data_IF_349859872177
#
_entry.id   IF_349859872177
#
_cell.length_a   1.000
_cell.length_b   1.000
_cell.length_c   1.000
_cell.angle_alpha   90.00
_cell.angle_beta   90.00
_cell.angle_gamma   90.00
#
_symmetry.space_group_name_H-M   'P 1'
#
loop_
_entity.id
_entity.type
_entity.pdbx_description
1 polymer ?
#
# COMPACT_ATOMS: atom_id res chain seq x y z
N UNK A 1 20.19 -0.13 -1.84
CA UNK A 1 19.40 0.47 -2.33
C UNK A 1 17.75 -0.12 -1.66
N UNK A 2 17.20 0.60 -1.14
CA UNK A 2 15.93 -0.04 -0.54
C UNK A 2 14.91 0.66 -1.43
N UNK A 3 13.90 -0.78 -1.82
CA UNK A 3 13.05 0.04 -2.70
C UNK A 3 11.36 -0.14 -1.84
N UNK A 4 10.71 0.23 -1.95
CA UNK A 4 9.49 0.48 -1.46
C UNK A 4 8.30 -0.08 -2.00
N UNK A 5 7.39 -0.89 -1.05
CA UNK A 5 6.34 -1.61 -2.24
C UNK A 5 4.84 -0.81 -0.90
N UNK A 6 3.83 -0.11 -1.64
CA UNK A 6 3.16 0.49 -0.86
C UNK A 6 1.83 -0.45 -1.04
N UNK A 7 0.75 -0.60 0.17
CA UNK A 7 -0.05 -1.68 0.00
C UNK A 7 -1.21 -0.96 0.17
N UNK A 8 -1.81 -0.35 -0.50
CA UNK A 8 -3.57 0.66 -0.49
C UNK A 8 -4.56 -0.37 -0.29
N UNK A 9 -4.99 -0.16 1.48
CA UNK A 9 -5.92 -0.98 1.56
C UNK A 9 -5.65 -2.11 1.86
N UNK A 10 -5.35 -2.21 3.78
CA UNK A 10 -4.95 -3.32 4.32
C UNK A 10 -6.23 -4.21 5.32
N UNK A 11 -7.10 -3.99 4.32
CA UNK A 11 -8.36 -4.80 5.24
C UNK A 11 -7.71 -6.90 4.69
N UNK A 12 -9.14 -8.07 4.28
CA UNK A 12 -8.60 -8.73 4.43
C UNK A 12 -7.23 -9.29 3.22
N UNK A 13 -8.00 -8.78 1.96
CA UNK A 13 -6.98 -9.02 1.16
C UNK A 13 -5.27 -8.18 0.85
N UNK A 14 -5.32 -7.17 1.27
CA UNK A 14 -4.34 -6.00 1.49
C UNK A 14 -3.14 -6.58 2.67
N UNK A 15 -3.87 -7.21 3.56
CA UNK A 15 -3.06 -7.69 5.12
C UNK A 15 -2.59 -9.02 4.94
N UNK A 16 -3.74 -9.83 3.65
CA UNK A 16 -2.88 -11.56 2.59
C UNK A 16 -1.42 -11.14 1.77
N UNK A 17 -1.76 -10.10 1.66
CA UNK A 17 -0.81 -9.93 0.36
C UNK A 17 0.36 -9.31 1.27
N UNK A 18 0.35 -8.31 2.28
CA UNK A 18 1.67 -7.81 2.68
C UNK A 18 2.08 -9.07 3.24
N UNK A 19 1.45 -10.00 3.97
CA UNK A 19 1.97 -11.25 4.58
C UNK A 19 3.28 -11.81 3.70
N UNK A 20 2.37 -12.23 2.75
CA UNK A 20 3.34 -13.20 1.62
C UNK A 20 4.27 -12.33 0.78
N UNK A 21 4.29 -11.01 0.82
CA UNK A 21 5.35 -10.14 0.84
C UNK A 21 6.76 -10.12 1.43
N UNK A 22 6.35 -10.16 2.84
CA UNK A 22 7.16 -9.91 3.83
C UNK A 22 8.46 -10.74 3.91
N UNK A 23 9.32 -9.99 3.97
CA UNK A 23 10.78 -10.17 3.91
C UNK A 23 11.37 -10.90 2.49
N UNK A 24 10.77 -10.47 1.13
CA UNK A 24 10.37 -10.71 0.15
C UNK A 24 11.54 -9.82 -0.25
N UNK A 25 13.25 -10.11 -0.28
CA UNK A 25 14.30 -9.12 -1.14
C UNK A 25 14.65 -8.30 -0.33
N UNK A 26 14.52 -7.00 -0.89
CA UNK A 26 15.38 -5.74 0.10
C UNK A 26 13.91 -4.68 0.08
N UNK A 27 12.93 -5.19 -0.29
CA UNK A 27 11.18 -4.46 -0.13
C UNK A 27 11.25 -3.51 1.11
N UNK A 28 10.71 -2.98 1.63
CA UNK A 28 10.22 -2.04 2.61
C UNK A 28 8.70 -1.78 2.14
N UNK A 29 7.87 -2.62 3.12
CA UNK A 29 6.40 -2.74 3.17
C UNK A 29 5.71 -1.26 3.33
N UNK A 30 5.16 -0.66 2.74
CA UNK A 30 4.03 0.66 3.40
C UNK A 30 3.02 0.55 3.41
N UNK A 31 2.08 0.66 4.34
CA UNK A 31 0.49 0.10 4.34
C UNK A 31 0.33 1.51 4.43
N UNK A 32 -1.09 1.62 3.75
CA UNK A 32 -2.18 2.78 3.58
C UNK A 32 -3.36 2.41 3.88
N UNK A 33 -4.23 3.14 4.50
CA UNK A 33 -5.82 2.39 4.90
C UNK A 33 -6.08 3.87 5.60
N UNK A 34 -7.51 3.85 5.65
CA UNK A 34 -8.01 5.25 5.71
C UNK A 34 -8.72 4.87 7.23
N UNK A 35 -8.56 3.65 7.53
CA UNK A 35 -8.95 3.31 9.25
C UNK A 35 -7.31 3.00 9.58
N UNK A 36 -7.27 3.87 11.30
CA UNK A 36 -6.16 4.04 11.80
C UNK A 36 -6.30 2.77 12.80
N UNK A 37 -6.78 2.08 13.35
CA UNK A 37 -6.94 1.15 14.32
C UNK A 37 -6.29 0.19 12.88
N UNK A 38 -6.45 -0.03 11.92
CA UNK A 38 -6.28 -1.06 10.88
C UNK A 38 -4.92 -0.53 10.41
N UNK A 39 -4.45 0.45 10.55
CA UNK A 39 -2.66 0.90 10.21
C UNK A 39 -1.92 0.46 11.73
N UNK A 40 -2.39 0.67 12.73
CA UNK A 40 -1.97 0.47 14.00
C UNK A 40 -1.93 -1.32 14.29
N UNK A 41 -2.73 -2.27 14.12
CA UNK A 41 -2.84 -3.60 13.87
C UNK A 41 -1.91 -3.59 13.49
N UNK A 42 -1.82 -3.45 11.83
CA UNK A 42 -0.68 -3.85 11.13
C UNK A 42 0.43 -3.77 11.79
N UNK A 43 0.95 -2.92 12.40
CA UNK A 43 2.27 -2.24 12.54
C UNK A 43 2.52 -3.17 14.12
N UNK A 44 1.67 -3.49 14.77
CA UNK A 44 1.82 -4.09 16.26
C UNK A 44 2.22 -5.57 15.74
N UNK A 45 1.22 -6.26 14.38
CA UNK A 45 1.43 -7.58 14.08
C UNK A 45 2.53 -7.86 12.75
N UNK A 46 3.63 -6.55 12.87
CA UNK A 46 4.53 -6.51 11.94
C UNK A 46 4.22 -7.32 10.29
N UNK A 47 2.98 -6.79 9.76
CA UNK A 47 2.59 -7.25 8.89
C UNK A 47 3.20 -6.50 8.01
N UNK A 48 3.39 -4.93 8.55
CA UNK A 48 3.83 -4.43 7.24
C UNK A 48 5.10 -3.76 7.73
N UNK A 49 6.26 -2.62 7.63
CA UNK A 49 7.33 -2.25 8.48
C UNK A 49 7.20 -0.91 8.81
N UNK A 50 6.14 -0.36 8.14
CA UNK A 50 5.86 1.46 8.50
C UNK A 50 4.22 1.83 7.93
N UNK A 51 3.76 2.31 8.58
CA UNK A 51 2.63 2.93 7.36
C UNK A 51 2.71 4.31 7.59
N UNK A 52 1.70 4.58 6.61
CA UNK A 52 1.43 6.19 6.41
C UNK A 52 0.24 6.82 6.67
N UNK A 53 -0.45 7.15 6.82
CA UNK A 53 -1.67 7.65 7.17
C UNK A 53 -1.96 8.86 5.71
N UNK A 54 -1.05 9.38 5.47
CA UNK A 54 -1.15 10.62 4.02
C UNK A 54 -0.63 9.29 2.91
N UNK A 55 -1.98 9.28 1.80
CA UNK A 55 -1.30 8.58 0.59
C UNK A 55 -0.14 9.09 -0.04
N UNK A 56 -0.35 10.45 -0.44
CA UNK A 56 0.13 11.11 -1.74
C UNK A 56 1.64 11.24 -1.15
N UNK A 57 1.92 10.99 0.58
CA UNK A 57 3.44 10.50 0.66
C UNK A 57 4.19 9.22 0.36
N UNK A 58 3.21 8.01 0.53
CA UNK A 58 3.20 6.98 0.38
C UNK A 58 3.85 6.39 -0.59
N UNK A 59 2.86 6.73 -1.61
CA UNK A 59 2.68 6.70 -3.64
C UNK A 59 3.84 7.62 -3.92
N UNK A 60 4.59 8.85 -3.49
CA UNK A 60 5.58 9.31 -3.82
C UNK A 60 6.98 8.78 -3.28
N UNK A 61 7.09 7.66 -2.70
CA UNK A 61 7.91 6.47 -2.86
C UNK A 61 7.78 5.22 -3.11
N UNK A 62 6.29 4.90 -3.68
CA UNK A 62 6.31 3.39 -4.35
C UNK A 62 6.97 2.98 -5.31
N UNK A 63 7.60 2.33 -5.25
CA UNK A 63 8.27 1.70 -6.76
C UNK A 63 7.20 0.42 -7.22
N UNK A 64 6.89 -0.22 -6.22
CA UNK A 64 5.92 -0.68 -6.45
C UNK A 64 4.45 -0.59 -5.99
N UNK A 65 2.72 -0.69 -6.00
CA UNK A 65 1.79 -0.15 -5.95
C UNK A 65 0.81 -1.15 -5.93
N UNK A 66 0.15 -1.56 -4.91
CA UNK A 66 -1.14 -3.02 -4.72
C UNK A 66 -2.43 -1.93 -4.41
N UNK A 67 -2.92 -1.76 -5.32
CA UNK A 67 -4.34 -0.78 -4.84
C UNK A 67 -5.15 -2.50 -4.50
N UNK A 68 -5.62 -2.45 -3.18
CA UNK A 68 -6.28 -3.79 -2.44
C UNK A 68 -7.82 -3.06 -2.19
N UNK A 69 -8.12 -2.85 -2.85
CA UNK A 69 -9.51 -1.62 -2.94
C UNK A 69 -10.74 -2.40 -3.57
N UNK A 70 -12.01 -2.07 -3.11
CA UNK A 70 -13.20 -2.19 -3.92
C UNK A 70 -13.14 -1.17 -5.68
N UNK A 71 -13.88 -1.85 -6.62
CA UNK A 71 -13.20 -1.73 -8.27
C UNK A 71 -13.67 -0.10 -7.89
N UNK A 72 -15.16 0.11 -7.46
CA UNK A 72 -15.16 1.83 -7.08
C UNK A 72 -14.14 3.08 -6.37
N UNK A 73 -13.32 1.97 -5.29
CA UNK A 73 -12.45 2.70 -4.49
C UNK A 73 -11.33 3.15 -5.15
N UNK A 74 -11.26 1.71 -6.18
CA UNK A 74 -9.61 1.98 -7.12
C UNK A 74 -9.83 3.16 -7.88
N UNK A 75 -10.80 2.92 -8.45
CA UNK A 75 -11.14 4.33 -9.50
C UNK A 75 -11.01 5.61 -9.07
N UNK A 76 -12.07 5.82 -7.88
CA UNK A 76 -12.18 7.45 -6.83
C UNK A 76 -10.62 7.31 -6.66
N UNK A 77 -9.75 6.60 -6.09
CA UNK A 77 -8.73 6.54 -5.75
C UNK A 77 -7.45 6.93 -6.78
N UNK A 78 -7.56 6.47 -8.06
CA UNK A 78 -6.56 6.62 -9.21
C UNK A 78 -7.08 8.22 -9.51
N UNK A 79 -8.29 8.82 -10.03
CA UNK A 79 -8.74 9.95 -10.18
C UNK A 79 -7.90 10.87 -8.99
N UNK A 80 -8.02 10.79 -7.66
CA UNK A 80 -7.58 11.71 -6.81
C UNK A 80 -6.14 11.57 -6.51
N UNK A 81 -5.32 10.86 -7.03
CA UNK A 81 -3.62 10.34 -6.52
C UNK A 81 -2.98 10.32 -7.48
N UNK A 82 -3.45 10.28 -9.04
CA UNK A 82 -3.26 10.26 -10.65
C UNK A 82 -1.73 10.96 -10.59
N UNK A 83 -1.84 12.26 -9.46
CA UNK A 83 -0.04 12.81 -9.95
C UNK A 83 0.78 12.49 -9.31
N UNK A 84 0.70 11.84 -7.58
CA UNK A 84 1.20 11.67 -7.18
C UNK A 84 2.53 10.39 -6.46
N UNK A 85 1.91 9.78 -8.36
CA UNK A 85 2.34 7.98 -8.18
C UNK A 85 4.03 8.45 -8.50
N UNK A 86 4.95 8.04 -8.24
CA UNK A 86 6.72 8.17 -8.29
C UNK A 86 6.52 7.80 -9.96
N UNK A 87 7.33 8.32 -10.38
CA UNK A 87 7.72 8.38 -12.26
C UNK A 87 8.23 6.98 -12.00
N UNK A 88 8.11 6.15 -13.08
CA UNK A 88 8.37 4.79 -12.66
C UNK A 88 7.76 4.01 -12.23
N UNK A 89 6.68 4.13 -11.59
CA UNK A 89 6.18 2.98 -10.42
C UNK A 89 4.83 2.15 -11.07
N UNK A 90 5.02 0.77 -10.74
CA UNK A 90 4.13 0.12 -11.30
C UNK A 90 3.08 -0.02 -10.16
N UNK A 91 1.91 -0.35 -10.96
CA UNK A 91 0.68 0.08 -10.37
C UNK A 91 -0.09 -0.98 -10.68
N UNK A 92 -0.88 -1.98 -9.87
CA UNK A 92 -1.34 -3.21 -9.87
C UNK A 92 -2.42 -3.02 -8.89
N UNK A 93 -3.96 -3.56 -9.40
CA UNK A 93 -5.08 -3.74 -8.84
C UNK A 93 -5.28 -4.95 -8.44
N UNK A 94 -5.72 -4.83 -7.26
CA UNK A 94 -6.43 -6.29 -6.16
C UNK A 94 -7.63 -6.42 -6.07
N UNK A 95 -8.52 -6.70 -6.82
CA UNK A 95 -10.05 -6.91 -6.19
C UNK A 95 -10.23 -7.85 -5.20
N UNK A 96 -10.72 -7.35 -4.56
CA UNK A 96 -11.32 -8.64 -3.43
C UNK A 96 -12.87 -9.01 -3.73
#
# INVERSE_FOLDING_TARGET
>A
MSRHIVIVGLGLIGGSMAKALRGFEDFDLIGVDVSEPTLRYALEQDVVDRVEPDPAKALAEGDLVFLCLHPQGIVDFMAEHRDHFKPGAMVTDVCG
#
